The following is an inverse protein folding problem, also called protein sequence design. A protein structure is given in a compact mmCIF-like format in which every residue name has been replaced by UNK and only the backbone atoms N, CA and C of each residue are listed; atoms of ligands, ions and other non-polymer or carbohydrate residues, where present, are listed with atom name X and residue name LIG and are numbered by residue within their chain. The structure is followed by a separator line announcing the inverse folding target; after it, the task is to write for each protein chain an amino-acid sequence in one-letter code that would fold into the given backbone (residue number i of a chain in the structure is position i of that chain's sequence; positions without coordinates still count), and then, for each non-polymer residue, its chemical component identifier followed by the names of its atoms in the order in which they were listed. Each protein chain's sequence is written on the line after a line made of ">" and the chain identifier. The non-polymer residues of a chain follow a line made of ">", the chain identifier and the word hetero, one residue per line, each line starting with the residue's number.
data_IF_145886682222
#
_entry.id   IF_145886682222
#
_cell.length_a   1.000
_cell.length_b   1.000
_cell.length_c   1.000
_cell.angle_alpha   90.00
_cell.angle_beta   90.00
_cell.angle_gamma   90.00
#
_symmetry.space_group_name_H-M   'P 1'
#
loop_
_entity.id
_entity.type
_entity.pdbx_description
1 polymer ?
#
# COMPACT_ATOMS: atom_id res chain seq x y z
N UNK A 1 12.60 -1.18 -3.16
CA UNK A 1 11.78 -2.47 -2.87
C UNK A 1 10.82 -1.88 -1.76
N UNK A 2 9.69 -1.37 -2.96
CA UNK A 2 8.25 -0.67 -2.56
C UNK A 2 7.07 -1.54 -2.63
N UNK A 3 6.92 -2.37 -1.93
CA UNK A 3 5.78 -3.86 -1.87
C UNK A 3 4.58 -3.44 -1.31
N UNK A 4 3.75 -2.37 -1.47
CA UNK A 4 2.89 -1.81 -0.91
C UNK A 4 1.50 -2.28 -1.06
N UNK A 5 1.43 -2.82 -2.27
CA UNK A 5 0.27 -3.24 -3.28
C UNK A 5 -0.22 -4.58 -2.60
N UNK A 6 0.74 -5.25 -2.20
CA UNK A 6 0.50 -6.57 -1.47
C UNK A 6 -0.39 -6.39 -0.26
N UNK A 7 -0.51 -5.34 0.20
CA UNK A 7 -1.28 -4.66 1.72
C UNK A 7 -2.92 -4.72 0.81
N UNK A 8 -3.11 -4.11 -0.15
CA UNK A 8 -4.07 -3.85 -0.62
C UNK A 8 -4.97 -4.94 -0.50
N UNK A 9 -4.89 -6.46 -1.02
CA UNK A 9 -5.12 -7.36 -1.50
C UNK A 9 -5.21 -8.16 0.48
N UNK A 10 -4.97 -8.06 1.32
CA UNK A 10 -4.98 -8.99 2.28
C UNK A 10 -5.84 -8.51 3.34
N UNK A 11 -6.43 -7.52 3.62
CA UNK A 11 -7.20 -6.75 4.27
C UNK A 11 -8.47 -7.83 4.36
N UNK A 12 -9.00 -8.42 2.78
CA UNK A 12 -10.28 -8.65 2.99
C UNK A 12 -10.12 -10.07 3.51
N UNK A 13 -9.27 -10.81 4.01
CA UNK A 13 -9.27 -12.21 4.03
C UNK A 13 -9.91 -12.34 6.10
N UNK A 14 -9.68 -11.22 6.84
CA UNK A 14 -9.99 -10.41 8.01
C UNK A 14 -11.71 -10.77 8.38
N UNK A 15 -12.39 -10.58 7.57
CA UNK A 15 -13.81 -10.40 7.19
C UNK A 15 -14.50 -11.30 7.37
N UNK A 16 -13.58 -13.13 6.64
CA UNK A 16 -14.08 -14.13 6.65
C UNK A 16 -13.97 -14.77 7.86
N UNK A 17 -14.50 -14.12 8.94
CA UNK A 17 -14.99 -15.12 10.01
C UNK A 17 -16.46 -15.87 9.99
N UNK A 18 -16.34 -17.01 9.07
CA UNK A 18 -17.43 -18.60 9.65
C UNK A 18 -17.86 -18.73 10.70
N UNK A 19 -19.01 -17.73 10.99
CA UNK A 19 -19.87 -17.59 12.07
C UNK A 19 -21.48 -17.40 11.83
N UNK A 20 -22.04 -18.43 11.61
CA UNK A 20 -23.53 -18.73 11.03
C UNK A 20 -23.83 -18.11 12.76
N UNK A 21 -24.50 -16.49 12.12
CA UNK A 21 -25.49 -15.89 13.57
C UNK A 21 -26.96 -15.33 13.59
N UNK A 22 -27.80 -16.15 13.79
CA UNK A 22 -29.17 -15.74 14.22
C UNK A 22 -29.26 -14.91 15.14
N UNK A 23 -30.40 -14.09 14.95
CA UNK A 23 -30.82 -13.19 16.11
C UNK A 23 -31.15 -11.81 16.25
N UNK A 24 -32.74 -12.12 16.04
CA UNK A 24 -33.74 -10.64 16.37
C UNK A 24 -33.50 -9.71 17.06
N UNK A 25 -34.18 -8.52 16.38
CA UNK A 25 -33.96 -6.93 16.37
C UNK A 25 -35.00 -6.56 17.14
N UNK A 26 -34.24 -5.48 17.76
CA UNK A 26 -34.92 -4.39 18.42
C UNK A 26 -34.11 -2.80 17.91
N UNK A 27 -34.71 -2.20 17.44
CA UNK A 27 -34.82 -0.80 16.66
C UNK A 27 -34.41 0.35 17.37
N UNK A 28 -33.75 1.20 17.20
CA UNK A 28 -33.80 2.56 17.32
C UNK A 28 -33.04 3.78 16.64
N UNK A 29 -33.89 4.99 16.13
CA UNK A 29 -33.10 5.77 14.86
C UNK A 29 -32.14 6.55 15.86
N UNK A 30 -31.50 7.54 15.39
CA UNK A 30 -31.18 8.90 14.36
C UNK A 30 -30.30 9.31 14.22
N UNK A 31 -30.07 9.92 13.06
CA UNK A 31 -29.02 11.12 12.43
C UNK A 31 -28.13 11.93 12.70
N UNK A 32 -26.99 12.68 12.10
CA UNK A 32 -27.23 13.21 10.73
C UNK A 32 -25.92 13.18 10.39
N UNK A 33 -26.04 13.74 8.89
CA UNK A 33 -24.78 14.12 8.02
C UNK A 33 -24.70 15.35 7.83
N UNK A 34 -23.37 15.74 7.44
CA UNK A 34 -22.91 17.19 7.12
C UNK A 34 -21.78 16.93 6.39
N UNK A 35 -22.36 17.48 5.01
CA UNK A 35 -21.25 17.56 3.67
C UNK A 35 -20.98 18.96 3.87
N UNK A 36 -19.08 19.22 3.12
CA UNK A 36 -18.67 20.40 3.23
C UNK A 36 -18.18 20.02 1.28
N UNK A 37 -18.64 20.18 0.36
CA UNK A 37 -17.78 20.97 -0.91
C UNK A 37 -17.11 21.30 -0.91
N UNK A 38 -15.74 21.79 -1.11
CA UNK A 38 -15.06 22.98 -2.09
C UNK A 38 -15.29 23.11 -3.60
N UNK A 39 -15.81 24.20 -3.59
CA UNK A 39 -16.28 24.56 -5.30
C UNK A 39 -14.86 25.07 -6.00
N UNK A 40 -15.32 24.84 -7.31
CA UNK A 40 -13.47 25.87 -8.33
C UNK A 40 -14.12 26.93 -8.53
N UNK A 41 -12.91 27.31 -8.53
CA UNK A 41 -12.68 29.14 -8.66
C UNK A 41 -11.04 29.64 -9.75
N UNK A 42 -11.29 29.84 -10.47
CA UNK A 42 -10.61 30.18 -11.90
C UNK A 42 -9.73 30.97 -11.39
N UNK A 43 -8.49 30.96 -12.43
CA UNK A 43 -8.05 31.44 -13.72
C UNK A 43 -6.42 31.10 -14.20
N UNK A 44 -6.25 30.96 -15.71
CA UNK A 44 -5.12 30.76 -15.90
C UNK A 44 -4.18 31.35 -16.18
N UNK A 45 -2.82 31.63 -15.19
CA UNK A 45 -1.63 31.77 -15.37
C UNK A 45 -0.65 31.08 -15.84
N UNK A 46 0.03 31.50 -17.27
CA UNK A 46 0.73 31.05 -18.44
C UNK A 46 1.74 30.26 -17.89
N UNK A 47 1.26 28.78 -17.81
CA UNK A 47 1.97 27.75 -17.83
C UNK A 47 3.01 27.72 -18.82
N UNK A 48 4.38 28.50 -18.56
CA UNK A 48 4.91 28.19 -19.82
C UNK A 48 5.36 26.56 -19.03
N UNK A 49 5.91 25.75 -19.38
CA UNK A 49 6.41 24.30 -20.10
C UNK A 49 7.00 23.68 -18.30
N UNK A 50 6.42 23.89 -16.90
CA UNK A 50 7.44 23.30 -15.89
C UNK A 50 7.31 21.56 -16.38
N UNK A 51 8.80 21.58 -15.88
CA UNK A 51 8.85 19.92 -16.53
C UNK A 51 9.98 19.76 -15.05
N UNK A 52 9.16 18.31 -14.86
CA UNK A 52 10.70 17.89 -14.08
C UNK A 52 10.98 16.42 -14.20
N UNK A 53 12.51 16.48 -14.37
CA UNK A 53 13.25 15.14 -14.38
C UNK A 53 13.65 14.27 -13.47
N UNK A 54 13.13 12.98 -13.27
CA UNK A 54 13.04 12.22 -12.26
C UNK A 54 14.43 11.16 -12.50
N UNK A 55 15.50 11.06 -11.21
CA UNK A 55 16.28 10.21 -11.69
C UNK A 55 16.84 9.36 -10.76
N UNK A 56 16.66 8.38 -10.51
CA UNK A 56 17.16 7.05 -9.25
C UNK A 56 18.46 7.34 -9.25
N UNK A 57 18.10 7.51 -8.00
CA UNK A 57 18.86 7.28 -6.51
C UNK A 57 19.78 6.11 -6.64
N UNK A 58 20.97 5.73 -6.30
CA UNK A 58 21.46 4.24 -5.98
C UNK A 58 21.35 4.36 -4.64
N UNK A 59 21.17 3.17 -3.45
CA UNK A 59 21.03 2.78 -2.11
C UNK A 59 22.85 3.38 -1.94
N UNK A 60 22.24 4.30 -0.92
CA UNK A 60 23.70 4.73 -0.05
C UNK A 60 23.67 3.60 1.26
N UNK A 61 24.72 3.69 1.76
CA UNK A 61 25.39 2.80 2.79
C UNK A 61 24.54 3.80 4.31
N UNK A 62 24.31 3.27 5.24
CA UNK A 62 23.50 4.61 6.29
C UNK A 62 22.17 4.64 5.91
N UNK A 63 21.83 4.38 4.83
CA UNK A 63 20.39 5.68 3.99
C UNK A 63 19.21 4.41 5.22
N UNK A 64 18.21 5.52 6.16
CA UNK A 64 17.22 4.77 6.62
C UNK A 64 16.15 5.29 6.32
N UNK A 65 15.29 4.38 5.49
CA UNK A 65 13.83 4.47 5.31
C UNK A 65 12.78 3.97 6.20
N UNK A 66 12.00 5.06 6.87
CA UNK A 66 10.86 4.77 7.67
C UNK A 66 9.53 5.07 6.98
N UNK A 67 8.57 3.64 7.64
CA UNK A 67 7.60 3.15 6.56
C UNK A 67 6.34 3.20 7.56
N UNK A 68 5.32 3.72 6.84
CA UNK A 68 3.90 3.82 7.84
C UNK A 68 2.76 3.54 6.95
N UNK A 69 2.27 1.90 6.64
CA UNK A 69 1.21 2.21 5.83
C UNK A 69 0.35 2.09 7.25
N UNK A 70 -1.17 2.52 6.47
CA UNK A 70 -2.74 2.75 7.42
C UNK A 70 -3.33 2.18 6.05
N UNK A 71 -4.31 0.85 6.53
CA UNK A 71 -5.34 0.81 5.54
C UNK A 71 -6.45 0.49 6.78
N UNK A 72 -7.68 1.42 5.96
CA UNK A 72 -8.72 1.35 7.00
C UNK A 72 -9.92 0.78 5.36
N UNK A 73 -10.81 0.24 6.30
CA UNK A 73 -12.23 -0.13 5.14
C UNK A 73 -13.61 0.01 6.43
N UNK A 74 -14.19 0.25 5.89
CA UNK A 74 -15.66 1.17 6.37
C UNK A 74 -16.53 0.42 5.53
N UNK A 75 -17.60 -0.53 6.09
CA UNK A 75 -18.40 -0.83 5.34
C UNK A 75 -19.73 -1.11 5.73
N UNK A 76 -21.04 -1.75 5.08
CA UNK A 76 -22.35 -2.69 5.76
C UNK A 76 -22.79 -3.88 5.21
N UNK A 77 -22.66 -4.54 5.93
CA UNK A 77 -23.53 -6.01 5.29
C UNK A 77 -24.81 -5.67 5.02
N UNK A 78 -25.25 -6.27 3.87
CA UNK A 78 -26.47 -6.11 3.20
C UNK A 78 -27.54 -7.08 3.22
N UNK A 79 -27.11 -8.09 3.90
CA UNK A 79 -27.95 -9.16 4.70
C UNK A 79 -28.74 -9.39 6.16
N UNK A 80 -29.82 -8.94 6.03
CA UNK A 80 -30.79 -9.17 7.63
C UNK A 80 -30.41 -8.40 8.67
N UNK A 81 -29.11 -8.15 8.68
CA UNK A 81 -28.67 -6.98 10.16
C UNK A 81 -27.91 -5.87 9.42
N UNK A 82 -28.29 -4.96 9.66
CA UNK A 82 -27.59 -3.52 9.39
C UNK A 82 -25.98 -3.67 10.15
N UNK A 83 -24.85 -3.91 10.03
CA UNK A 83 -24.00 -4.34 10.63
C UNK A 83 -23.07 -3.33 10.01
N UNK A 84 -22.34 -2.12 10.84
CA UNK A 84 -21.18 -1.69 10.13
C UNK A 84 -20.08 -1.98 10.80
N UNK A 85 -19.25 -2.51 10.07
CA UNK A 85 -17.67 -2.98 10.61
C UNK A 85 -16.91 -1.33 9.87
N UNK A 86 -15.47 -1.83 10.84
CA UNK A 86 -14.16 -0.84 10.22
C UNK A 86 -13.04 -2.15 10.86
N UNK A 87 -12.64 -2.29 9.71
CA UNK A 87 -11.19 -3.05 9.87
C UNK A 87 -9.90 -1.70 9.94
N UNK A 88 -9.77 -1.46 10.40
CA UNK A 88 -8.25 -0.76 10.61
C UNK A 88 -6.83 -1.16 10.96
N UNK A 89 -5.54 -0.88 9.61
CA UNK A 89 -4.27 -2.01 9.87
C UNK A 89 -3.58 -0.71 9.97
N UNK A 90 -2.80 -1.10 10.53
CA UNK A 90 -1.61 0.16 10.49
C UNK A 90 -0.25 -0.84 10.69
N UNK A 91 1.12 -0.58 9.59
CA UNK A 91 2.01 -1.34 10.01
C UNK A 91 3.13 -0.50 9.44
N UNK A 92 4.17 -0.80 10.46
CA UNK A 92 4.92 0.87 10.61
C UNK A 92 6.42 -0.50 9.99
N UNK A 93 7.09 -0.11 9.80
CA UNK A 93 8.41 -0.62 9.03
C UNK A 93 9.66 0.46 9.23
N UNK A 94 10.96 0.00 9.81
CA UNK A 94 12.21 1.10 8.86
C UNK A 94 13.22 0.07 8.75
N UNK A 95 13.89 0.23 7.59
CA UNK A 95 14.31 -0.17 6.26
C UNK A 95 16.19 0.71 6.39
N UNK A 96 16.85 -0.16 6.85
CA UNK A 96 18.45 0.92 6.74
C UNK A 96 19.33 -0.08 5.98
N UNK A 97 19.98 0.52 4.97
CA UNK A 97 20.87 -0.09 4.17
C UNK A 97 22.25 -0.18 5.24
N UNK A 98 22.42 -1.30 5.17
CA UNK A 98 23.73 -1.73 6.42
C UNK A 98 25.38 -2.14 4.95
N UNK A 99 24.94 -2.20 3.75
CA UNK A 99 25.37 -2.50 2.71
C UNK A 99 25.23 -2.57 1.08
N UNK A 100 26.03 -2.29 0.11
CA UNK A 100 25.91 -2.10 -0.86
C UNK A 100 26.53 -3.07 -1.78
N UNK A 101 26.61 -3.36 -3.33
CA UNK A 101 27.20 -4.09 -4.09
C UNK A 101 26.67 -3.34 -5.33
N UNK A 102 27.75 -2.86 -6.12
CA UNK A 102 27.51 -2.02 -7.14
C UNK A 102 26.60 -0.71 -6.84
N UNK A 103 25.23 -0.55 -7.65
CA UNK A 103 23.79 0.31 -6.68
C UNK A 103 22.75 -0.47 -5.97
N UNK A 104 23.39 -1.37 -5.72
CA UNK A 104 21.57 -2.50 -5.10
C UNK A 104 22.45 -2.88 -3.15
N UNK A 105 21.51 -2.80 -2.20
CA UNK A 105 21.63 -2.70 -1.04
C UNK A 105 22.24 -4.54 -1.42
N UNK A 106 23.06 -4.86 -0.48
CA UNK A 106 23.57 -6.70 -0.36
C UNK A 106 23.20 -6.66 0.93
N UNK A 107 23.16 -5.45 1.82
CA UNK A 107 22.54 -6.13 3.47
C UNK A 107 21.68 -5.09 3.98
N UNK A 108 20.63 -5.78 4.80
CA UNK A 108 19.59 -4.53 5.29
C UNK A 108 19.40 -4.99 6.30
N UNK A 109 19.43 -3.58 7.30
CA UNK A 109 18.76 -4.09 8.70
C UNK A 109 16.58 -4.04 8.45
N UNK A 110 16.07 -4.56 8.86
CA UNK A 110 14.67 -4.61 8.92
C UNK A 110 14.05 -4.16 10.58
N UNK A 111 13.29 -3.70 11.13
CA UNK A 111 12.77 -3.35 12.09
C UNK A 111 11.22 -3.19 11.55
N UNK A 112 10.37 -3.89 12.62
CA UNK A 112 8.94 -4.35 12.16
C UNK A 112 8.49 -3.17 13.40
N UNK A 113 8.66 -1.96 13.48
CA UNK A 113 7.76 -1.23 14.75
C UNK A 113 6.57 -1.70 14.74
N UNK A 114 5.32 -1.97 14.22
CA UNK A 114 4.34 -1.97 14.53
C UNK A 114 3.91 -2.74 13.05
N UNK A 115 2.88 -3.61 13.39
CA UNK A 115 1.79 -4.38 12.87
C UNK A 115 0.54 -4.73 13.55
N UNK A 116 -0.48 -3.74 13.23
CA UNK A 116 -1.20 -3.63 14.31
C UNK A 116 -2.42 -3.89 13.32
N UNK A 117 -3.48 -4.52 14.27
CA UNK A 117 -5.28 -4.73 12.80
C UNK A 117 -5.81 -4.28 14.51
N UNK A 118 -6.89 -3.22 13.67
CA UNK A 118 -7.99 -3.01 15.06
C UNK A 118 -9.37 -3.55 14.09
N UNK A 119 -10.08 -4.37 14.59
CA UNK A 119 -11.58 -4.64 13.97
C UNK A 119 -12.60 -4.01 14.99
N UNK A 120 -13.49 -3.03 14.39
CA UNK A 120 -14.90 -2.44 15.09
C UNK A 120 -15.98 -2.87 14.35
N UNK A 121 -16.55 -3.60 15.14
CA UNK A 121 -18.30 -4.30 14.76
C UNK A 121 -17.88 -5.57 13.94
N UNK A 122 -19.10 -6.38 14.17
CA UNK A 122 -20.01 -6.44 14.84
C UNK A 122 -20.41 -7.53 15.79
N UNK A 123 -20.81 -6.87 16.78
CA UNK A 123 -21.22 -7.26 18.26
C UNK A 123 -19.85 -7.36 19.23
N UNK A 124 -19.66 -5.95 20.24
CA UNK A 124 -18.57 -6.65 21.15
C UNK A 124 -17.61 -5.17 21.07
N UNK A 125 -16.55 -5.49 21.57
CA UNK A 125 -15.73 -4.37 22.08
C UNK A 125 -14.60 -4.64 21.47
N UNK A 126 -13.77 -3.26 20.31
CA UNK A 126 -12.67 -3.54 19.39
C UNK A 126 -11.91 -4.81 20.18
N UNK A 127 -11.29 -5.24 19.14
CA UNK A 127 -10.43 -6.18 19.36
C UNK A 127 -9.21 -5.88 18.35
N UNK A 128 -7.80 -5.35 19.10
CA UNK A 128 -6.84 -5.25 18.38
C UNK A 128 -5.68 -6.70 18.47
N UNK A 129 -5.56 -7.32 17.50
CA UNK A 129 -4.41 -8.03 16.65
C UNK A 129 -3.00 -7.59 16.72
N UNK A 130 -2.20 -8.15 17.19
CA UNK A 130 -0.67 -7.87 16.87
C UNK A 130 0.24 -8.63 15.49
N UNK A 131 0.80 -8.60 14.77
CA UNK A 131 1.41 -9.35 13.93
C UNK A 131 2.71 -10.18 14.49
N UNK A 132 3.50 -10.97 14.17
CA UNK A 132 4.12 -11.78 14.66
C UNK A 132 5.56 -11.58 15.07
N UNK A 133 5.63 -10.51 13.63
CA UNK A 133 7.08 -9.85 13.74
C UNK A 133 7.35 -8.10 14.59
N UNK A 134 6.07 -7.91 14.96
CA UNK A 134 5.79 -6.41 15.71
C UNK A 134 7.16 -6.24 16.78
N UNK A 135 7.76 -5.30 16.71
CA UNK A 135 9.03 -4.91 17.76
C UNK A 135 10.03 -5.72 17.54
N UNK A 136 10.13 -6.33 16.28
CA UNK A 136 11.61 -7.36 15.92
C UNK A 136 12.17 -6.66 15.13
N UNK A 137 13.70 -6.92 14.84
CA UNK A 137 14.44 -6.63 14.10
C UNK A 137 15.18 -7.40 13.40
N UNK A 138 15.86 -7.84 12.37
CA UNK A 138 15.89 -8.75 11.65
C UNK A 138 17.29 -7.92 10.00
N UNK A 139 18.34 -8.94 9.74
CA UNK A 139 19.40 -8.55 9.43
C UNK A 139 19.20 -9.29 8.28
N UNK A 140 18.66 -8.77 6.82
CA UNK A 140 18.79 -9.43 5.98
C UNK A 140 20.53 -9.40 4.62
N UNK A 141 20.62 -10.77 4.34
CA UNK A 141 21.53 -10.83 3.28
C UNK A 141 21.10 -11.67 2.25
N UNK A 142 22.06 -10.95 1.07
CA UNK A 142 21.89 -11.69 -0.06
C UNK A 142 21.83 -13.08 -0.21
N UNK A 143 21.39 -13.91 -0.94
CA UNK A 143 21.25 -14.93 -1.14
C UNK A 143 20.98 -15.33 -2.50
N UNK A 144 20.76 -16.56 -3.05
CA UNK A 144 21.09 -16.82 -4.47
C UNK A 144 19.32 -17.28 -5.00
N UNK A 145 18.56 -17.36 -4.16
CA UNK A 145 16.92 -17.14 -4.29
C UNK A 145 16.21 -16.74 -3.55
N UNK A 146 16.62 -16.74 -2.11
CA UNK A 146 15.97 -16.14 -1.13
C UNK A 146 16.78 -15.10 0.02
N UNK A 147 16.67 -14.20 0.51
CA UNK A 147 17.53 -13.58 0.92
C UNK A 147 18.14 -14.57 2.37
N UNK A 148 18.89 -14.11 2.95
CA UNK A 148 19.37 -14.78 3.98
C UNK A 148 18.67 -14.40 5.02
N UNK A 149 17.79 -14.33 6.31
CA UNK A 149 17.51 -13.87 7.55
C UNK A 149 18.31 -14.13 8.83
N UNK A 150 18.80 -12.91 9.27
CA UNK A 150 19.51 -13.13 10.68
C UNK A 150 18.48 -12.89 11.77
N UNK A 151 18.72 -12.85 13.14
CA UNK A 151 18.28 -12.12 13.96
C UNK A 151 19.33 -10.96 14.45
N UNK A 152 18.84 -9.71 15.10
CA UNK A 152 20.11 -8.75 15.39
C UNK A 152 20.53 -9.10 15.92
N UNK A 153 21.06 -10.07 16.59
CA UNK A 153 22.30 -10.60 17.24
C UNK A 153 23.26 -11.24 16.17
N UNK A 154 23.25 -11.32 14.76
CA UNK A 154 23.65 -12.08 14.01
C UNK A 154 23.58 -13.59 13.67
N UNK A 155 22.81 -14.22 14.78
CA UNK A 155 22.38 -15.75 14.34
C UNK A 155 21.23 -15.85 13.43
N UNK A 156 21.27 -16.85 12.62
CA UNK A 156 20.19 -17.30 12.11
C UNK A 156 18.97 -16.91 12.51
N UNK A 157 17.92 -16.59 11.65
CA UNK A 157 16.41 -16.47 12.69
C UNK A 157 15.99 -17.69 12.49
N UNK A 158 14.50 -18.09 13.47
CA UNK A 158 14.02 -19.34 12.86
C UNK A 158 13.34 -19.75 11.46
N UNK A 159 13.18 -20.51 11.29
CA UNK A 159 12.69 -20.70 10.19
C UNK A 159 11.48 -20.21 9.91
N UNK A 160 10.52 -19.62 11.18
CA UNK A 160 8.67 -19.81 10.93
C UNK A 160 9.52 -17.96 10.87
N UNK A 161 10.42 -17.44 11.33
CA UNK A 161 10.75 -15.77 10.79
C UNK A 161 10.90 -15.93 9.84
N UNK A 162 12.20 -16.54 9.73
CA UNK A 162 12.94 -16.65 7.90
C UNK A 162 11.68 -16.90 6.63
N UNK A 163 10.63 -17.54 7.24
CA UNK A 163 9.75 -17.79 6.08
C UNK A 163 8.88 -16.42 6.12
N UNK A 164 7.91 -15.43 7.23
CA UNK A 164 7.75 -14.56 7.11
C UNK A 164 8.40 -13.47 6.56
N UNK A 165 9.57 -13.12 6.87
CA UNK A 165 10.40 -12.32 5.99
C UNK A 165 10.68 -12.42 5.24
N UNK A 166 11.18 -13.66 4.34
CA UNK A 166 11.73 -14.05 3.36
C UNK A 166 10.46 -13.68 2.58
N UNK A 167 8.91 -13.87 2.91
CA UNK A 167 7.61 -14.04 2.15
C UNK A 167 7.17 -12.07 1.93
N UNK A 168 7.41 -11.18 2.43
CA UNK A 168 8.07 -9.81 2.88
C UNK A 168 9.38 -9.18 1.50
N UNK A 169 10.32 -10.34 1.55
CA UNK A 169 11.84 -9.57 1.17
C UNK A 169 11.88 -11.10 0.54
N UNK A 170 11.30 -11.42 -0.55
CA UNK A 170 11.61 -12.56 -1.18
C UNK A 170 12.58 -12.81 -2.43
N UNK A 171 13.58 -11.05 -2.73
CA UNK A 171 15.16 -10.88 -3.27
C UNK A 171 15.63 -9.74 -2.96
N UNK A 172 16.55 -9.49 -2.49
CA UNK A 172 17.21 -8.45 -1.96
C UNK A 172 18.45 -7.89 -3.14
N UNK A 173 18.34 -8.32 -4.22
CA UNK A 173 19.27 -7.70 -5.25
C UNK A 173 18.31 -7.72 -6.88
N UNK A 174 16.77 -7.84 -6.56
CA UNK A 174 15.83 -7.58 -7.29
C UNK A 174 15.74 -6.21 -6.95
N UNK A 175 16.60 -4.87 -8.17
CA UNK A 175 16.41 -3.81 -8.18
C UNK A 175 14.75 -3.83 -8.21
N UNK A 176 13.95 -3.01 -7.42
CA UNK A 176 12.72 -2.12 -7.75
C UNK A 176 12.13 -2.68 -8.76
N UNK A 177 10.91 -2.70 -9.41
CA UNK A 177 10.56 -3.11 -10.45
C UNK A 177 10.50 -1.24 -11.06
N UNK A 178 10.32 -0.38 -10.38
CA UNK A 178 11.03 1.34 -10.71
C UNK A 178 12.14 1.29 -11.28
N UNK A 179 13.29 0.61 -10.51
CA UNK A 179 14.91 0.60 -10.89
C UNK A 179 15.18 -0.11 -12.45
N UNK A 180 14.12 -0.73 -12.44
CA UNK A 180 14.45 -1.86 -14.31
C UNK A 180 13.55 -1.11 -15.17
N UNK A 181 13.58 -0.15 -15.00
CA UNK A 181 13.20 1.64 -16.24
C UNK A 181 11.71 1.33 -16.34
N UNK A 182 11.06 0.97 -15.38
CA UNK A 182 9.29 1.56 -15.05
C UNK A 182 9.04 2.80 -14.75
N UNK A 183 9.83 4.07 -14.81
CA UNK A 183 9.71 4.90 -13.65
C UNK A 183 10.19 5.92 -15.40
N UNK A 184 9.12 7.31 -15.29
CA UNK A 184 9.49 8.32 -16.36
C UNK A 184 10.93 8.52 -16.81
N UNK A 185 11.95 8.31 -17.77
CA UNK A 185 13.00 8.96 -17.72
C UNK A 185 13.07 9.96 -19.05
N UNK A 186 13.13 11.21 -18.65
CA UNK A 186 12.47 12.51 -19.45
C UNK A 186 11.77 13.38 -18.72
N UNK A 187 11.78 14.58 -19.39
CA UNK A 187 11.19 15.95 -19.38
C UNK A 187 9.67 15.41 -19.14
N UNK A 188 8.78 15.57 -18.25
CA UNK A 188 7.67 15.52 -18.06
C UNK A 188 6.45 16.60 -17.77
N UNK A 189 5.25 16.85 -18.76
CA UNK A 189 4.53 18.05 -18.33
C UNK A 189 3.43 17.56 -17.43
N UNK A 190 2.76 18.39 -17.12
CA UNK A 190 1.53 18.53 -16.13
C UNK A 190 0.75 17.79 -17.52
N UNK A 191 0.10 16.34 -16.45
CA UNK A 191 -1.16 16.10 -17.52
C UNK A 191 -0.83 14.50 -18.21
N UNK A 192 0.19 14.99 -18.49
CA UNK A 192 0.91 13.73 -19.21
C UNK A 192 0.62 12.53 -18.44
N UNK A 193 0.18 11.63 -19.11
CA UNK A 193 0.49 9.66 -18.85
C UNK A 193 1.89 8.95 -18.19
N UNK A 194 2.04 8.26 -17.52
CA UNK A 194 2.70 7.46 -17.42
C UNK A 194 2.81 5.55 -17.42
N UNK A 195 2.48 5.51 -19.10
CA UNK A 195 2.65 4.07 -19.04
C UNK A 195 3.27 2.92 -18.27
N UNK A 196 4.29 3.06 -18.65
CA UNK A 196 5.59 2.50 -17.49
C UNK A 196 5.32 2.25 -16.40
N UNK A 197 4.75 3.26 -15.62
CA UNK A 197 4.52 3.06 -14.07
C UNK A 197 3.03 2.36 -14.04
N UNK A 198 2.09 2.80 -14.97
CA UNK A 198 1.22 1.96 -14.88
C UNK A 198 1.46 0.19 -14.94
N UNK A 199 2.28 -0.17 -16.49
CA UNK A 199 2.31 -1.37 -16.06
C UNK A 199 3.30 -1.75 -15.06
N UNK A 200 4.17 -1.02 -14.43
CA UNK A 200 4.85 -1.98 -13.27
C UNK A 200 3.91 -2.15 -11.89
N UNK A 201 2.97 -1.14 -11.92
CA UNK A 201 2.16 -1.34 -10.91
C UNK A 201 1.31 -2.36 -10.86
N UNK A 202 0.64 -2.61 -12.38
CA UNK A 202 -0.54 -3.35 -12.54
C UNK A 202 0.32 -4.76 -12.50
N UNK A 203 1.59 -5.29 -12.93
CA UNK A 203 2.68 -6.18 -12.54
C UNK A 203 3.10 -6.30 -11.03
N UNK A 204 2.68 -5.56 -10.04
CA UNK A 204 2.92 -5.83 -8.69
C UNK A 204 1.75 -6.13 -7.99
N UNK A 205 0.84 -5.19 -8.73
CA UNK A 205 -0.80 -5.99 -8.15
C UNK A 205 -0.73 -7.37 -8.28
N UNK A 206 -0.61 -7.75 -9.36
CA UNK A 206 -1.20 -9.37 -9.80
C UNK A 206 0.16 -10.54 -9.47
N UNK A 207 1.26 -9.88 -9.10
CA UNK A 207 2.44 -10.52 -8.74
C UNK A 207 2.09 -10.65 -6.94
N UNK A 208 1.53 -9.38 -5.98
CA UNK A 208 1.42 -9.55 -5.34
C UNK A 208 -0.02 -10.66 -4.30
N UNK A 209 -0.65 -10.14 -5.44
CA UNK A 209 -2.15 -11.70 -5.41
C UNK A 209 -1.52 -13.05 -5.08
N UNK A 210 -0.63 -13.20 -6.04
CA UNK A 210 -0.24 -14.61 -6.45
C UNK A 210 -0.87 -14.67 -7.74
N UNK A 211 -1.48 -13.55 -8.63
CA UNK A 211 -1.90 -13.79 -10.17
C UNK A 211 -3.40 -13.60 -10.10
N UNK A 212 -4.10 -14.20 -8.42
CA UNK A 212 -5.55 -14.04 -8.62
C UNK A 212 -6.18 -12.52 -8.58
N UNK A 213 -5.59 -11.52 -8.73
CA UNK A 213 -5.84 -9.82 -9.14
C UNK A 213 -6.21 -9.69 -10.18
N UNK A 214 -7.02 -9.29 -11.02
CA UNK A 214 -7.28 -8.46 -12.31
C UNK A 214 -6.77 -7.01 -12.30
N UNK A 215 -6.16 -6.27 -13.27
CA UNK A 215 -6.73 -4.84 -13.01
C UNK A 215 -7.03 -4.57 -14.65
N UNK A 216 -8.40 -4.16 -14.16
CA UNK A 216 -9.10 -3.85 -15.35
C UNK A 216 -8.98 -2.66 -15.60
N UNK A 217 -8.50 -1.59 -14.96
CA UNK A 217 -7.67 -0.46 -14.98
C UNK A 217 -7.29 0.64 -14.26
N UNK A 218 -6.10 0.81 -14.60
CA UNK A 218 -5.12 1.76 -14.38
C UNK A 218 -4.70 2.82 -15.28
N UNK A 219 -4.90 4.17 -14.74
CA UNK A 219 -4.45 5.67 -15.04
C UNK A 219 -3.25 6.36 -14.53
N UNK A 220 -2.08 6.59 -14.34
CA UNK A 220 -1.47 7.23 -13.95
C UNK A 220 -1.19 8.45 -14.71
N UNK A 221 -0.98 9.78 -14.02
CA UNK A 221 -0.89 10.76 -15.18
C UNK A 221 0.20 11.84 -13.85
N UNK A 222 0.87 12.68 -14.59
CA UNK A 222 1.58 13.72 -13.65
C UNK A 222 0.26 14.70 -12.93
N UNK A 223 -0.40 15.05 -11.98
CA UNK A 223 -0.96 16.26 -12.05
C UNK A 223 -0.46 17.68 -11.45
N UNK A 224 0.24 17.35 -10.91
CA UNK A 224 1.06 18.40 -10.04
C UNK A 224 2.58 18.44 -9.98
N UNK A 225 3.41 19.66 -9.89
CA UNK A 225 4.69 19.73 -9.16
C UNK A 225 4.86 20.60 -8.11
N UNK A 226 5.17 20.29 -7.25
CA UNK A 226 5.38 20.80 -5.54
C UNK A 226 6.95 21.36 -5.43
N UNK A 227 6.99 22.25 -5.13
CA UNK A 227 8.53 22.23 -4.21
C UNK A 227 8.29 22.38 -2.93
N UNK A 228 9.41 21.58 -2.09
CA UNK A 228 8.84 21.08 -0.72
C UNK A 228 10.57 21.67 -0.40
N UNK A 229 10.79 22.62 0.97
CA UNK A 229 11.92 22.97 1.46
C UNK A 229 13.60 22.79 0.25
N UNK A 230 13.30 21.42 0.12
CA UNK A 230 14.95 21.54 -0.67
C UNK A 230 14.91 20.55 -1.80
N UNK A 231 13.42 20.55 -2.29
CA UNK A 231 13.47 19.27 -3.31
C UNK A 231 12.63 19.30 -4.04
N UNK A 232 12.27 19.03 -5.60
CA UNK A 232 10.79 19.27 -6.35
C UNK A 232 10.59 17.96 -6.50
N UNK A 233 9.23 17.72 -6.13
CA UNK A 233 8.61 16.86 -6.01
C UNK A 233 7.24 16.66 -7.11
N UNK A 234 7.24 15.27 -7.23
CA UNK A 234 6.25 14.89 -8.84
C UNK A 234 5.02 14.33 -8.13
N UNK A 235 3.92 15.09 -7.88
CA UNK A 235 2.54 14.70 -7.81
C UNK A 235 1.47 13.88 -8.47
N UNK A 236 1.84 12.45 -8.74
CA UNK A 236 0.85 11.87 -9.50
C UNK A 236 -0.52 11.42 -9.55
N UNK A 237 -1.49 11.81 -9.98
CA UNK A 237 -2.76 10.96 -9.67
C UNK A 237 -2.71 9.63 -10.00
N UNK A 238 -3.49 8.79 -9.61
CA UNK A 238 -3.53 7.58 -9.80
C UNK A 238 -5.19 7.02 -9.36
N UNK A 239 -5.87 6.66 -10.48
CA UNK A 239 -7.35 5.88 -10.61
C UNK A 239 -6.89 4.57 -11.15
N UNK A 240 -7.55 3.59 -10.05
CA UNK A 240 -7.06 2.24 -10.49
C UNK A 240 -8.78 1.48 -9.74
N UNK A 241 -8.89 0.71 -11.04
CA UNK A 241 -10.01 -0.03 -10.80
C UNK A 241 -9.61 -1.93 -11.09
N UNK A 242 -9.97 -2.64 -10.19
CA UNK A 242 -9.20 -4.32 -10.17
C UNK A 242 -10.60 -4.87 -9.44
N UNK A 243 -10.42 -5.91 -9.86
CA UNK A 243 -10.84 -7.33 -8.87
C UNK A 243 -10.30 -8.70 -8.88
N UNK A 244 -10.31 -9.08 -8.18
CA UNK A 244 -9.95 -10.36 -7.28
C UNK A 244 -10.91 -11.77 -6.90
N UNK A 245 -10.78 -12.99 -7.22
CA UNK A 245 -11.45 -14.01 -6.67
C UNK A 245 -10.82 -14.67 -5.50
N UNK A 246 -11.41 -15.55 -4.84
CA UNK A 246 -11.06 -16.22 -3.84
C UNK A 246 -11.85 -17.52 -3.99
N UNK A 247 -11.95 -18.56 -4.52
CA UNK A 247 -13.02 -19.26 -4.92
C UNK A 247 -14.37 -18.77 -5.00
N UNK A 248 -15.35 -18.69 -4.67
CA UNK A 248 -16.57 -18.76 -4.88
C UNK A 248 -17.11 -16.78 -4.19
N UNK A 249 -16.14 -16.63 -3.83
CA UNK A 249 -16.00 -14.46 -3.08
C UNK A 249 -15.32 -14.24 -3.89
N UNK A 250 -15.55 -12.87 -4.58
CA UNK A 250 -14.95 -12.09 -5.40
C UNK A 250 -15.23 -10.58 -4.85
N UNK A 251 -14.33 -9.87 -5.04
CA UNK A 251 -13.88 -8.91 -4.86
C UNK A 251 -13.62 -7.55 -6.17
N UNK A 252 -14.82 -6.58 -5.67
CA UNK A 252 -14.06 -5.66 -6.87
C UNK A 252 -13.90 -4.25 -5.94
N UNK A 253 -12.61 -3.55 -6.52
CA UNK A 253 -12.44 -1.87 -5.96
C UNK A 253 -12.06 -1.28 -6.93
N UNK A 254 -12.51 0.24 -6.74
CA UNK A 254 -11.92 1.51 -7.10
C UNK A 254 -11.01 2.26 -6.24
N UNK A 255 -9.90 2.59 -6.58
CA UNK A 255 -9.15 3.33 -6.12
C UNK A 255 -8.87 4.78 -6.76
N UNK A 256 -8.65 5.69 -6.25
CA UNK A 256 -8.58 7.31 -6.82
C UNK A 256 -7.63 8.16 -5.58
N UNK A 257 -6.39 8.38 -6.06
CA UNK A 257 -5.73 9.63 -5.45
C UNK A 257 -4.44 9.87 -5.91
N UNK A 258 -3.48 10.10 -5.03
CA UNK A 258 -2.20 10.89 -5.38
C UNK A 258 -0.93 9.82 -4.73
N UNK A 259 0.16 9.70 -5.74
CA UNK A 259 1.18 9.56 -5.32
C UNK A 259 2.23 10.88 -5.30
N UNK A 260 3.01 11.05 -4.67
CA UNK A 260 4.27 11.87 -4.40
C UNK A 260 5.51 11.27 -4.39
N UNK A 261 6.27 12.01 -5.53
CA UNK A 261 7.62 11.24 -5.26
C UNK A 261 8.51 12.44 -5.42
N UNK A 262 9.82 12.52 -4.83
CA UNK A 262 11.03 13.35 -4.67
C UNK A 262 11.88 13.12 -6.40
N UNK A 263 12.36 14.19 -6.52
CA UNK A 263 13.36 14.36 -8.09
C UNK A 263 14.15 13.28 -8.15
N UNK A 264 14.26 12.26 -6.65
CA UNK A 264 15.29 11.23 -7.17
C UNK A 264 14.47 9.75 -6.77
N UNK A 265 13.35 9.61 -7.95
CA UNK A 265 12.40 8.70 -7.39
C UNK A 265 12.10 8.43 -6.35
N UNK A 266 12.59 8.69 -5.07
CA UNK A 266 11.58 8.39 -3.70
C UNK A 266 10.19 9.17 -3.84
N UNK A 267 9.37 8.00 -3.32
CA UNK A 267 8.22 8.18 -3.00
C UNK A 267 8.29 8.61 -1.58
N UNK A 268 7.66 9.55 -1.55
CA UNK A 268 7.46 10.59 -0.14
C UNK A 268 5.93 9.92 0.46
N UNK A 269 4.93 10.17 -0.36
CA UNK A 269 3.78 9.76 0.47
C UNK A 269 2.80 9.35 -0.93
N UNK A 270 1.81 8.09 -0.47
CA UNK A 270 1.05 7.86 -1.33
C UNK A 270 -0.97 7.88 -0.91
N UNK A 271 -1.56 8.25 -1.30
CA UNK A 271 -3.03 8.28 -0.39
C UNK A 271 -3.99 7.80 -1.53
N UNK A 272 -4.55 6.45 -1.66
CA UNK A 272 -5.94 6.46 -2.07
C UNK A 272 -6.69 6.03 -1.48
N UNK A 273 -7.93 6.42 -2.48
CA UNK A 273 -9.22 5.99 -1.70
C UNK A 273 -10.46 5.45 -2.57
N UNK A 274 -11.68 4.72 -2.36
CA UNK A 274 -12.16 4.69 -2.95
C UNK A 274 -13.82 3.51 -2.42
N UNK A 275 -14.64 3.40 -3.83
CA UNK A 275 -15.42 1.61 -3.16
C UNK A 275 -15.13 0.84 -3.59
N UNK A 276 -15.16 -0.12 -2.81
CA UNK A 276 -14.68 -1.57 -2.59
C UNK A 276 -16.22 -2.46 -2.15
N UNK A 277 -16.64 -3.66 -2.69
CA UNK A 277 -17.53 -4.70 -2.87
C UNK A 277 -16.70 -5.59 -2.49
N UNK A 278 -17.48 -6.60 -1.71
CA UNK A 278 -17.51 -8.49 -1.75
C UNK A 278 -19.22 -9.08 -2.19
N UNK A 279 -18.59 -9.42 -3.00
CA UNK A 279 -19.65 -10.40 -3.51
C UNK A 279 -19.01 -11.81 -3.74
N UNK A 280 -20.20 -12.86 -2.34
CA UNK A 280 -20.34 -14.40 -2.52
C UNK A 280 -21.51 -15.09 -2.10
N UNK A 281 -21.50 -16.74 -1.82
CA UNK A 281 -22.22 -17.55 -1.51
C UNK A 281 -23.27 -16.95 -0.24
N UNK A 282 -22.32 -15.89 0.86
CA UNK A 282 -23.08 -15.72 2.00
C UNK A 282 -23.84 -14.05 1.62
N UNK A 283 -23.84 -13.44 0.64
CA UNK A 283 -24.26 -12.23 0.32
C UNK A 283 -23.44 -11.61 -0.28
N UNK A 284 -23.96 -9.70 -0.36
CA UNK A 284 -22.89 -8.74 -0.93
C UNK A 284 -22.86 -7.88 0.18
N UNK A 285 -21.03 -7.26 0.12
CA UNK A 285 -21.18 -5.95 1.35
C UNK A 285 -20.27 -5.14 0.72
N UNK A 286 -20.61 -3.70 1.02
CA UNK A 286 -20.03 -2.37 0.65
C UNK A 286 -19.69 -1.39 1.46
N UNK A 287 -18.64 -1.11 0.96
CA UNK A 287 -17.77 -0.43 1.66
C UNK A 287 -16.91 0.97 1.20
N UNK A 288 -16.05 1.80 1.82
CA UNK A 288 -15.36 2.49 1.46
C UNK A 288 -13.67 1.85 1.91
N UNK A 289 -12.86 1.97 0.83
CA UNK A 289 -11.45 1.76 1.45
C UNK A 289 -10.49 2.65 1.04
N UNK A 290 -9.94 2.99 2.07
CA UNK A 290 -8.83 4.10 2.54
C UNK A 290 -7.28 3.22 2.62
N UNK A 291 -6.51 3.79 1.45
CA UNK A 291 -4.85 3.32 1.58
C UNK A 291 -4.14 4.70 1.89
N UNK A 292 -3.42 4.55 3.12
CA UNK A 292 -2.25 5.84 2.82
C UNK A 292 -1.01 5.31 3.82
N UNK A 293 -0.09 5.37 2.36
CA UNK A 293 1.13 4.89 2.91
C UNK A 293 2.16 6.71 3.39
N UNK A 294 3.15 6.82 4.17
CA UNK A 294 4.06 7.53 3.91
C UNK A 294 5.46 6.83 4.22
N UNK A 295 6.32 7.70 3.47
CA UNK A 295 7.73 7.49 3.75
C UNK A 295 8.84 8.13 4.06
N UNK A 296 9.43 8.23 4.93
CA UNK A 296 10.43 9.43 5.47
C UNK A 296 11.86 8.63 4.94
N UNK A 297 12.33 9.40 4.39
CA UNK A 297 13.99 9.18 4.17
C UNK A 297 15.06 10.14 5.16
N UNK A 298 16.07 9.31 6.17
CA UNK A 298 17.12 10.21 6.64
C UNK A 298 18.28 9.49 6.57
#
# INVERSE_FOLDING_TARGET
>A
MRRWLAVLLAAPLVAGCTGTVQVKASASASSGAETAAVAPGDSPTTEASRSITIRYGAATVGSKTTRRLEHVVTGHALTGKSASFTVRHVAEQSLKVLAVEGERASRLEVTFVSDETTVLGVKGKPKVLTGPLAGRTFILARGVVRPRVFASDGVPASPHDSALVSRLFPRLDEGDAFDNGGFPTGSMAIGDRVPSLEQVMAWDIGRASGGTAKVSSLTVRLADLRDAESDRQAVFSIDLAWSEAFGEIRFDGQLAGAMIYRSDGRLVSMKVKGPASIEGIAGRAEGVQELSLTETHS
#
